data_IF_003765553009
#
_entry.id   IF_003765553009
#
_cell.length_a   1.000
_cell.length_b   1.000
_cell.length_c   1.000
_cell.angle_alpha   90.00
_cell.angle_beta   90.00
_cell.angle_gamma   90.00
#
_symmetry.space_group_name_H-M   'P 1'
#
loop_
_entity.id
_entity.type
_entity.pdbx_description
1 polymer ?
#
# COMPACT_ATOMS: atom_id res chain seq x y z
N UNK A 1 -7.57 -4.54 8.98
CA UNK A 1 -7.75 -4.42 10.67
C UNK A 1 -8.83 -5.20 10.69
N UNK A 2 -10.50 -5.31 9.76
CA UNK A 2 -11.52 -6.09 10.29
C UNK A 2 -11.01 -7.56 10.32
N UNK A 3 -10.05 -8.17 9.21
CA UNK A 3 -9.83 -9.38 9.23
C UNK A 3 -9.13 -9.88 10.38
N UNK A 4 -7.87 -9.28 10.39
CA UNK A 4 -7.15 -9.12 11.67
C UNK A 4 -7.84 -9.22 13.21
N UNK A 5 -8.48 -8.11 12.97
CA UNK A 5 -9.70 -8.21 14.51
C UNK A 5 -10.55 -9.68 14.57
N UNK A 6 -10.95 -10.18 13.53
CA UNK A 6 -11.73 -10.94 13.27
C UNK A 6 -10.92 -12.78 14.03
N UNK A 7 -9.73 -12.68 13.38
CA UNK A 7 -8.95 -13.71 14.01
C UNK A 7 -8.49 -13.44 15.44
N UNK A 8 -8.34 -12.35 15.91
CA UNK A 8 -7.97 -12.26 16.95
C UNK A 8 -9.02 -12.83 17.78
N UNK A 9 -10.28 -12.60 17.79
CA UNK A 9 -11.76 -12.56 18.49
C UNK A 9 -11.84 -14.62 17.97
N UNK A 10 -11.16 -14.86 17.24
CA UNK A 10 -11.91 -16.44 16.51
C UNK A 10 -12.98 -16.20 16.28
N UNK A 11 -13.36 -15.51 15.50
CA UNK A 11 -14.60 -14.49 14.79
C UNK A 11 -15.01 -14.53 13.23
N UNK A 12 -16.13 -15.06 13.21
CA UNK A 12 -16.16 -14.78 11.36
C UNK A 12 -16.40 -13.39 11.12
N UNK A 13 -16.24 -12.73 9.80
CA UNK A 13 -17.14 -11.90 9.69
C UNK A 13 -17.96 -12.41 8.11
N UNK A 14 -18.49 -10.80 8.00
CA UNK A 14 -19.97 -10.60 7.11
C UNK A 14 -18.99 -9.47 6.00
N UNK A 15 -19.13 -9.51 4.50
CA UNK A 15 -18.94 -8.26 3.92
C UNK A 15 -20.29 -8.09 3.20
N UNK A 16 -20.51 -7.20 3.11
CA UNK A 16 -21.46 -6.92 1.63
C UNK A 16 -21.17 -6.42 0.68
N UNK A 17 -20.83 -6.98 -0.81
CA UNK A 17 -20.53 -6.14 -1.53
C UNK A 17 -21.85 -5.74 -2.85
N UNK A 18 -21.88 -4.57 -3.54
CA UNK A 18 -23.07 -4.64 -4.83
C UNK A 18 -21.98 -5.57 -5.92
N UNK A 19 -22.92 -5.96 -6.31
CA UNK A 19 -22.27 -7.08 -7.64
C UNK A 19 -22.01 -6.31 -8.74
N UNK A 20 -22.53 -5.09 -9.03
CA UNK A 20 -21.23 -4.31 -10.03
C UNK A 20 -19.76 -3.39 -9.52
N UNK A 21 -20.11 -3.42 -8.26
CA UNK A 21 -18.35 -3.09 -8.28
C UNK A 21 -17.46 -3.99 -7.18
N UNK A 22 -18.10 -5.22 -6.82
CA UNK A 22 -17.19 -6.38 -7.29
C UNK A 22 -16.89 -6.87 -8.47
N UNK A 23 -17.75 -6.88 -9.43
CA UNK A 23 -17.27 -6.95 -11.13
C UNK A 23 -16.06 -5.87 -11.91
N UNK A 24 -16.24 -4.97 -11.53
CA UNK A 24 -15.41 -3.95 -12.02
C UNK A 24 -14.25 -3.32 -10.85
N UNK A 25 -14.40 -3.89 -10.12
CA UNK A 25 -12.76 -3.77 -9.17
C UNK A 25 -11.51 -4.48 -9.37
N UNK A 26 -10.78 -3.77 -10.00
CA UNK A 26 -9.09 -4.69 -10.13
C UNK A 26 -8.71 -5.50 -9.35
N UNK A 27 -9.09 -5.40 -8.37
CA UNK A 27 -8.25 -5.77 -6.98
C UNK A 27 -9.02 -6.79 -6.29
N UNK A 28 -10.46 -7.29 -6.94
CA UNK A 28 -10.89 -7.98 -5.93
C UNK A 28 -10.80 -9.25 -5.93
N UNK A 29 -9.76 -9.97 -6.83
CA UNK A 29 -8.98 -11.25 -6.50
C UNK A 29 -8.14 -11.64 -5.20
N UNK A 30 -7.44 -9.83 -5.08
CA UNK A 30 -6.48 -9.81 -4.38
C UNK A 30 -7.21 -9.55 -3.12
N UNK A 31 -8.07 -8.98 -2.79
CA UNK A 31 -9.39 -9.22 -1.40
C UNK A 31 -9.72 -10.50 -1.26
N UNK A 32 -10.18 -10.98 -2.07
CA UNK A 32 -10.78 -12.29 -1.71
C UNK A 32 -9.47 -13.14 -1.62
N UNK A 33 -8.97 -13.15 -2.01
CA UNK A 33 -7.41 -13.97 -1.32
C UNK A 33 -7.22 -13.48 -0.04
N UNK A 34 -7.00 -12.51 -0.07
CA UNK A 34 -6.79 -11.76 1.56
C UNK A 34 -7.92 -12.48 2.70
N UNK A 35 -8.64 -12.58 2.18
CA UNK A 35 -9.96 -13.06 2.97
C UNK A 35 -9.85 -14.28 3.72
N UNK A 36 -9.65 -15.04 2.46
CA UNK A 36 -9.30 -16.81 2.51
C UNK A 36 -7.91 -16.95 3.11
N UNK A 37 -6.97 -16.60 3.17
CA UNK A 37 -5.69 -16.78 4.13
C UNK A 37 -5.94 -16.24 5.57
N UNK A 38 -6.79 -15.28 5.87
CA UNK A 38 -7.10 -15.27 7.12
C UNK A 38 -7.77 -15.91 7.38
N UNK A 39 -9.32 -16.40 6.89
CA UNK A 39 -10.09 -17.18 7.46
C UNK A 39 -9.29 -18.74 7.88
N UNK A 40 -8.26 -19.15 6.61
CA UNK A 40 -7.69 -20.11 6.73
C UNK A 40 -6.82 -20.24 8.15
N UNK A 41 -6.35 -19.42 8.50
CA UNK A 41 -5.63 -19.49 9.53
C UNK A 41 -6.23 -19.44 10.90
N UNK A 42 -7.42 -18.63 10.83
CA UNK A 42 -8.05 -18.80 12.11
C UNK A 42 -8.72 -20.14 11.97
N UNK A 43 -9.41 -21.01 11.20
CA UNK A 43 -9.93 -21.72 11.60
C UNK A 43 -9.04 -22.97 11.29
N UNK A 44 -7.79 -22.73 11.29
CA UNK A 44 -6.64 -24.04 11.43
C UNK A 44 -6.50 -23.58 12.80
N UNK A 45 -6.59 -22.56 13.80
CA UNK A 45 -6.33 -22.29 15.10
C UNK A 45 -4.34 -21.95 14.77
N UNK A 46 -4.17 -21.09 14.02
CA UNK A 46 -3.04 -21.18 13.95
C UNK A 46 -2.05 -20.17 14.25
N UNK A 47 -3.23 -18.97 15.23
CA UNK A 47 -2.83 -17.96 16.22
C UNK A 47 -2.44 -18.57 17.62
N UNK A 48 -1.45 -17.93 18.18
CA UNK A 48 -0.97 -18.07 19.84
C UNK A 48 -2.22 -17.42 20.66
N UNK A 49 -3.02 -17.61 21.71
CA UNK A 49 -3.60 -16.81 22.47
C UNK A 49 -2.67 -15.12 22.49
N UNK A 50 -1.33 -15.00 22.66
CA UNK A 50 -0.91 -14.03 22.83
C UNK A 50 -0.94 -13.25 21.31
N UNK A 51 -0.75 -13.59 20.23
CA UNK A 51 -0.56 -13.19 18.74
C UNK A 51 -2.03 -12.74 18.56
N UNK A 52 -3.30 -13.95 19.31
CA UNK A 52 -4.65 -13.01 19.61
C UNK A 52 -5.31 -12.05 19.85
N UNK A 53 -4.42 -11.84 20.81
CA UNK A 53 -4.60 -10.62 21.94
C UNK A 53 -3.98 -9.61 21.30
N UNK A 54 -2.76 -9.51 20.23
CA UNK A 54 -1.91 -8.37 19.77
C UNK A 54 -3.36 -8.00 18.86
N UNK A 55 -3.78 -9.22 18.01
CA UNK A 55 -4.76 -8.80 16.76
C UNK A 55 -5.97 -8.11 17.73
N UNK A 56 -6.63 -8.13 18.50
CA UNK A 56 -6.93 -7.63 18.81
C UNK A 56 -7.70 -6.04 19.77
N UNK A 57 -5.78 -5.32 19.73
CA UNK A 57 -5.93 -4.03 19.25
C UNK A 57 -6.27 -3.37 18.05
N UNK A 58 -7.48 -2.82 18.80
CA UNK A 58 -7.69 -1.57 16.98
C UNK A 58 -6.69 -0.31 16.96
N UNK A 59 -5.45 -0.33 17.72
CA UNK A 59 -4.87 0.45 17.22
C UNK A 59 -3.48 0.49 16.15
N UNK A 60 -3.18 -1.27 15.81
CA UNK A 60 -2.47 -1.96 15.10
C UNK A 60 -2.92 -2.68 13.94
N UNK A 61 -2.57 -2.19 12.79
CA UNK A 61 -2.90 -2.89 11.65
C UNK A 61 -2.27 -3.76 11.10
N UNK A 62 -2.30 -5.08 10.62
CA UNK A 62 -1.51 -6.34 10.12
C UNK A 62 -1.77 -6.71 8.80
N UNK A 63 -0.70 -6.88 8.77
CA UNK A 63 -0.36 -7.13 6.99
C UNK A 63 0.39 -9.17 7.59
N UNK A 64 -0.74 -9.48 6.52
CA UNK A 64 -0.56 -11.17 6.60
C UNK A 64 -0.13 -11.47 5.06
N UNK A 65 1.26 -11.76 5.15
CA UNK A 65 2.26 -12.27 3.84
C UNK A 65 2.34 -13.92 3.60
N UNK A 66 1.97 -14.05 2.72
CA UNK A 66 1.54 -15.89 2.19
C UNK A 66 3.30 -16.13 1.54
N UNK A 67 4.29 -17.01 2.36
CA UNK A 67 5.05 -17.09 1.84
C UNK A 67 5.41 -18.28 0.78
N UNK A 68 4.04 -19.47 1.72
CA UNK A 68 3.68 -20.82 0.91
C UNK A 68 2.47 -20.99 1.36
N UNK A 69 2.60 -22.47 1.12
CA UNK A 69 1.08 -23.27 1.35
C UNK A 69 0.69 -23.08 3.00
N UNK A 70 1.70 -23.35 3.57
CA UNK A 70 1.77 -23.81 4.97
C UNK A 70 1.98 -22.15 5.79
N UNK A 71 3.08 -21.36 5.51
CA UNK A 71 3.94 -20.38 6.17
C UNK A 71 3.77 -19.07 5.76
N UNK A 72 2.87 -18.37 6.62
CA UNK A 72 2.69 -17.11 6.98
C UNK A 72 4.02 -16.43 7.42
N UNK A 73 4.02 -15.09 7.35
CA UNK A 73 4.08 -13.84 8.00
C UNK A 73 3.68 -12.79 8.27
N UNK A 74 3.57 -12.49 9.97
CA UNK A 74 2.53 -11.47 10.22
C UNK A 74 3.43 -9.83 10.23
N UNK A 75 3.20 -8.80 10.22
CA UNK A 75 3.72 -7.71 10.46
C UNK A 75 2.53 -6.96 10.91
N UNK A 76 2.87 -6.15 11.97
CA UNK A 76 2.37 -5.08 12.06
C UNK A 76 2.51 -3.80 11.28
N UNK A 77 1.52 -3.07 10.76
CA UNK A 77 1.58 -1.98 9.48
C UNK A 77 1.48 -0.43 10.63
N UNK A 78 2.14 0.43 10.20
CA UNK A 78 2.01 1.64 10.20
C UNK A 78 1.12 2.61 9.72
N UNK A 79 -0.09 2.96 9.21
CA UNK A 79 -0.57 3.91 8.01
C UNK A 79 0.12 5.45 8.37
N UNK A 80 0.79 5.95 7.40
CA UNK A 80 0.83 7.39 7.46
C UNK A 80 -0.16 8.13 7.53
N UNK A 81 -0.16 9.35 7.88
CA UNK A 81 -1.19 10.54 6.96
C UNK A 81 -1.10 10.59 5.84
N UNK A 82 -2.35 11.16 4.77
CA UNK A 82 -2.21 11.71 3.48
C UNK A 82 -1.27 12.64 3.80
N UNK A 83 -0.23 12.59 1.91
CA UNK A 83 0.18 13.54 1.97
C UNK A 83 -0.15 14.25 0.40
N UNK A 84 0.32 15.31 0.20
CA UNK A 84 -0.06 16.09 -0.67
C UNK A 84 0.71 17.15 -1.79
N UNK A 85 1.24 16.83 -2.80
CA UNK A 85 2.11 17.78 -3.71
C UNK A 85 1.34 18.81 -4.74
N UNK A 86 1.12 19.41 -4.48
CA UNK A 86 0.16 20.53 -5.42
C UNK A 86 1.58 20.87 -6.95
N UNK A 87 0.93 20.47 -8.09
CA UNK A 87 1.78 20.48 -8.83
C UNK A 87 1.23 21.90 -10.28
N UNK A 88 -0.29 22.58 -9.93
CA UNK A 88 -0.77 23.21 -10.50
C UNK A 88 -0.46 24.42 -11.28
N UNK A 89 0.81 24.55 -10.56
CA UNK A 89 1.38 26.04 -10.96
C UNK A 89 2.58 26.16 -11.40
N UNK A 90 3.44 24.68 -12.39
CA UNK A 90 4.95 23.98 -12.43
C UNK A 90 4.31 23.90 -14.51
N UNK A 91 4.90 24.56 -15.00
CA UNK A 91 5.31 24.47 -16.63
C UNK A 91 5.21 22.46 -16.67
N UNK A 92 5.03 21.89 -18.26
CA UNK A 92 5.24 21.23 -18.39
C UNK A 92 7.19 21.15 -18.39
N UNK A 93 7.50 19.22 -18.39
CA UNK A 93 9.14 19.25 -18.06
C UNK A 93 9.87 19.69 -17.05
N UNK A 94 8.65 20.88 -15.93
CA UNK A 94 9.84 20.82 -15.06
C UNK A 94 9.50 20.01 -13.30
N UNK A 95 10.78 19.58 -13.11
CA UNK A 95 10.70 18.77 -11.75
C UNK A 95 9.76 19.23 -10.62
N UNK A 96 9.04 18.44 -10.30
CA UNK A 96 7.83 18.94 -9.21
C UNK A 96 8.46 17.81 -7.98
N UNK A 97 7.78 18.41 -7.06
CA UNK A 97 8.27 17.20 -5.27
C UNK A 97 7.53 18.06 -4.08
N UNK A 98 7.73 17.79 -2.81
CA UNK A 98 7.36 17.85 -2.02
C UNK A 98 8.33 17.17 -0.47
N UNK A 99 8.48 17.99 -0.05
CA UNK A 99 9.29 17.00 1.70
C UNK A 99 7.94 17.43 2.21
N UNK A 100 8.20 15.95 3.24
CA UNK A 100 7.44 15.52 4.05
C UNK A 100 8.13 15.25 5.03
N UNK A 101 7.57 15.24 6.23
CA UNK A 101 7.63 14.24 8.11
C UNK A 101 6.96 13.10 8.17
N UNK A 102 7.43 12.35 8.23
CA UNK A 102 7.14 10.85 8.57
C UNK A 102 7.61 10.59 9.56
N UNK A 103 6.69 9.78 10.60
CA UNK A 103 7.38 9.16 11.72
C UNK A 103 6.59 7.55 11.78
N UNK A 104 7.47 6.98 11.65
CA UNK A 104 7.14 5.55 12.16
C UNK A 104 7.68 4.87 13.27
N UNK A 105 6.91 3.80 14.26
CA UNK A 105 7.19 3.16 15.01
C UNK A 105 8.55 2.07 14.36
N UNK A 106 8.34 1.59 13.45
CA UNK A 106 9.02 0.30 13.01
C UNK A 106 9.87 0.81 11.85
N UNK A 107 10.85 0.15 11.93
CA UNK A 107 11.67 0.39 10.66
C UNK A 107 11.50 -0.81 9.63
N UNK A 108 11.65 -0.67 8.33
CA UNK A 108 11.37 -1.62 7.03
C UNK A 108 10.73 -0.53 5.83
N UNK A 109 10.68 -1.68 4.90
CA UNK A 109 9.86 -1.23 4.20
C UNK A 109 8.35 -0.66 3.82
N UNK A 110 8.04 0.33 2.85
CA UNK A 110 6.66 0.80 2.46
C UNK A 110 6.53 0.63 1.52
N UNK A 111 4.88 0.33 1.45
CA UNK A 111 3.93 0.56 -0.02
C UNK A 111 3.07 2.04 0.07
N UNK A 112 3.01 2.04 -1.36
CA UNK A 112 2.86 3.56 -1.27
C UNK A 112 1.25 3.09 -2.38
N UNK A 113 0.33 4.18 -2.33
CA UNK A 113 -0.99 4.31 -3.19
C UNK A 113 -0.57 6.17 -3.19
N UNK A 114 -0.06 6.51 -4.54
CA UNK A 114 -0.10 7.82 -5.65
C UNK A 114 -0.96 7.84 -6.09
N UNK A 115 -1.96 8.57 -6.46
CA UNK A 115 -3.37 9.11 -6.96
C UNK A 115 -2.59 10.12 -7.76
N UNK A 116 -2.64 10.75 -8.79
CA UNK A 116 -2.89 11.83 -9.64
C UNK A 116 -4.50 12.24 -9.82
N UNK A 117 -4.65 13.47 -9.31
CA UNK A 117 -5.78 14.44 -9.84
C UNK A 117 -5.71 15.72 -10.34
N UNK A 118 -6.75 15.83 -11.63
CA UNK A 118 -6.43 16.77 -12.46
C UNK A 118 -6.12 16.85 -13.86
N UNK A 119 -5.96 17.67 -14.97
CA UNK A 119 -5.60 17.48 -15.99
C UNK A 119 -4.67 17.23 -16.80
N UNK A 120 -3.18 17.35 -15.51
CA UNK A 120 -1.64 16.92 -15.51
C UNK A 120 -1.52 15.51 -15.93
N UNK A 121 -0.22 15.41 -16.46
CA UNK A 121 0.08 13.83 -15.95
C UNK A 121 1.82 14.15 -15.13
N UNK A 122 2.17 13.13 -14.56
CA UNK A 122 3.31 13.00 -13.91
C UNK A 122 4.09 11.65 -14.06
N UNK A 123 5.30 12.04 -14.90
CA UNK A 123 6.38 11.01 -14.78
C UNK A 123 7.41 10.73 -14.13
N UNK A 124 7.81 9.64 -13.95
CA UNK A 124 9.18 9.38 -13.26
C UNK A 124 9.11 9.44 -11.95
N UNK A 125 8.23 9.22 -10.85
CA UNK A 125 7.50 9.64 -9.81
C UNK A 125 8.57 8.99 -8.78
N UNK A 126 9.32 9.33 -8.03
CA UNK A 126 10.38 8.87 -7.11
C UNK A 126 10.01 9.82 -5.64
N UNK A 127 10.99 8.67 -4.90
CA UNK A 127 10.59 8.99 -2.99
C UNK A 127 11.99 8.29 -2.76
N UNK A 128 12.15 9.70 -1.64
CA UNK A 128 13.62 9.25 -1.26
C UNK A 128 13.39 9.65 0.22
N UNK A 129 14.39 8.90 0.96
CA UNK A 129 14.46 8.16 2.33
C UNK A 129 15.74 8.50 2.78
N UNK A 130 15.61 8.82 4.71
CA UNK A 130 17.37 8.50 4.56
C UNK A 130 18.26 7.03 4.19
N UNK A 131 17.23 6.13 4.14
CA UNK A 131 17.85 5.12 4.25
C UNK A 131 17.95 4.33 1.86
N UNK A 132 17.40 5.39 1.85
CA UNK A 132 17.74 5.25 -0.31
C UNK A 132 16.49 5.71 -1.28
N UNK A 133 16.83 5.67 -2.02
CA UNK A 133 15.84 5.99 -3.06
C UNK A 133 15.39 4.65 -3.85
N UNK A 134 13.74 5.53 -3.87
CA UNK A 134 12.78 4.23 -5.09
C UNK A 134 11.76 5.23 -6.44
N UNK A 135 12.51 4.76 -7.55
CA UNK A 135 12.05 6.00 -8.67
C UNK A 135 11.00 4.33 -9.26
N UNK A 136 9.83 4.88 -10.03
CA UNK A 136 8.78 4.05 -10.59
C UNK A 136 9.11 4.56 -12.16
N UNK A 137 9.78 4.04 -12.90
CA UNK A 137 9.98 4.41 -14.70
C UNK A 137 8.17 4.23 -15.34
N UNK A 138 7.38 5.12 -14.75
CA UNK A 138 6.40 5.26 -15.74
C UNK A 138 5.53 6.88 -15.52
N UNK A 139 4.10 6.92 -16.21
CA UNK A 139 3.75 8.25 -16.31
C UNK A 139 1.91 7.64 -15.47
N UNK A 140 1.88 8.67 -15.09
CA UNK A 140 0.53 8.54 -13.96
C UNK A 140 -0.50 10.05 -14.60
N UNK A 141 -1.86 9.38 -15.31
CA UNK A 141 -2.47 10.87 -15.69
C UNK A 141 -3.79 10.50 -14.88
N UNK A 142 -4.31 11.63 -14.58
CA UNK A 142 -5.89 12.23 -14.17
C UNK A 142 -6.49 10.64 -13.64
N UNK A 143 -7.06 10.77 -12.28
CA UNK A 143 -7.83 9.18 -12.07
C UNK A 143 -7.09 8.28 -12.00
N UNK A 144 -5.36 7.95 -12.20
CA UNK A 144 -4.90 6.97 -11.93
C UNK A 144 -4.02 6.94 -10.69
N UNK A 145 -3.85 5.27 -10.55
CA UNK A 145 -2.99 5.67 -9.62
C UNK A 145 -1.55 4.64 -9.66
N UNK A 146 -0.58 4.75 -9.05
CA UNK A 146 0.73 4.07 -8.85
C UNK A 146 0.51 3.06 -7.62
N UNK A 147 0.21 1.65 -7.68
CA UNK A 147 0.19 1.35 -6.39
C UNK A 147 1.58 0.56 -6.49
N UNK A 148 1.93 0.45 -5.35
CA UNK A 148 3.44 -0.32 -4.76
C UNK A 148 3.01 -0.95 -3.44
N UNK A 149 3.08 -2.41 -3.30
CA UNK A 149 2.97 -3.09 -2.11
C UNK A 149 4.55 -3.45 -1.83
N UNK A 150 4.49 -4.53 -0.23
CA UNK A 150 6.06 -5.09 0.31
C UNK A 150 6.13 -6.41 -0.47
N UNK A 151 5.71 -6.59 -1.45
CA UNK A 151 6.01 -7.24 -2.23
C UNK A 151 7.01 -7.40 -3.90
N UNK A 152 7.22 -5.95 -3.45
CA UNK A 152 8.18 -5.40 -4.42
C UNK A 152 7.27 -5.08 -5.71
N UNK A 153 6.02 -5.17 -5.58
CA UNK A 153 5.30 -5.20 -7.17
C UNK A 153 4.78 -3.50 -7.19
N UNK A 154 4.69 -3.16 -8.16
CA UNK A 154 4.19 -1.63 -8.67
C UNK A 154 3.31 -1.87 -9.70
N UNK A 155 1.89 -1.10 -9.79
CA UNK A 155 1.58 -1.26 -11.35
C UNK A 155 0.71 -0.16 -11.34
N UNK A 156 0.60 0.53 -12.53
CA UNK A 156 -0.17 1.85 -12.47
C UNK A 156 -1.89 1.23 -12.73
N UNK A 157 -2.95 2.00 -12.41
CA UNK A 157 -4.20 1.75 -12.33
C UNK A 157 -4.76 2.20 -12.82
N UNK A 158 -6.19 2.34 -13.79
CA UNK A 158 -6.96 2.82 -13.59
C UNK A 158 -8.29 3.76 -12.30
N UNK A 159 -9.24 4.10 -12.38
CA UNK A 159 -9.83 4.73 -11.45
C UNK A 159 -10.51 3.35 -10.54
N UNK A 160 -10.59 2.25 -10.89
CA UNK A 160 -11.50 0.87 -10.42
C UNK A 160 -10.50 0.07 -10.37
N UNK A 161 -9.45 0.44 -10.32
CA UNK A 161 -8.30 -0.54 -9.64
C UNK A 161 -7.93 -1.89 -10.79
N UNK A 162 -8.20 -1.58 -12.27
CA UNK A 162 -7.69 -2.10 -12.92
C UNK A 162 -6.23 -2.14 -13.45
N UNK A 163 -5.27 -2.57 -13.63
CA UNK A 163 -4.08 -2.81 -13.92
C UNK A 163 -3.60 -2.38 -15.64
N UNK A 164 -3.61 -1.26 -15.65
CA UNK A 164 -3.07 -0.32 -16.68
C UNK A 164 -1.80 -0.61 -17.56
N UNK A 165 -0.58 -0.67 -16.64
CA UNK A 165 0.80 -0.92 -17.16
C UNK A 165 1.26 -1.82 -15.36
N UNK A 166 2.59 -2.64 -15.65
CA UNK A 166 3.02 -3.31 -14.42
C UNK A 166 4.67 -2.56 -14.56
N UNK A 167 4.50 -1.91 -13.61
CA UNK A 167 6.20 -1.15 -13.45
C UNK A 167 7.53 -2.07 -12.81
N UNK A 168 8.65 -1.97 -12.76
CA UNK A 168 9.58 -2.28 -12.46
C UNK A 168 10.31 -1.41 -11.35
N UNK A 169 10.07 -1.30 -10.41
CA UNK A 169 10.79 -0.57 -9.38
C UNK A 169 12.92 -0.77 -9.14
N UNK A 170 12.99 0.99 -9.33
CA UNK A 170 14.53 1.26 -9.48
C UNK A 170 14.87 1.31 -7.97
N UNK A 171 15.75 0.75 -7.24
CA UNK A 171 16.13 1.44 -5.88
C UNK A 171 15.24 0.13 -4.69
N UNK A 172 15.81 1.23 -3.67
CA UNK A 172 15.08 0.69 -2.35
C UNK A 172 13.74 1.34 -1.23
N UNK A 173 13.09 0.64 -1.19
CA UNK A 173 12.31 1.20 -0.55
C UNK A 173 12.18 1.01 0.90
N UNK A 174 13.24 1.91 1.44
CA UNK A 174 13.44 1.27 3.09
C UNK A 174 13.47 2.68 4.24
N UNK A 175 12.34 2.97 5.09
CA UNK A 175 12.21 3.69 6.15
C UNK A 175 12.89 3.21 7.11
N UNK A 176 13.60 4.32 7.98
CA UNK A 176 13.83 4.07 9.48
C UNK A 176 13.11 4.14 10.33
N UNK A 177 12.99 3.30 11.89
CA UNK A 177 11.95 3.68 12.93
C UNK A 177 12.31 5.23 13.04
N UNK A 178 11.70 6.01 14.18
CA UNK A 178 11.57 7.36 14.34
C UNK A 178 11.22 8.01 13.29
N UNK A 179 11.72 9.66 13.41
CA UNK A 179 10.75 10.54 12.64
C UNK A 179 11.85 10.82 11.39
N UNK A 180 11.56 10.54 10.45
CA UNK A 180 12.29 10.45 8.95
C UNK A 180 11.76 11.78 8.20
N UNK A 181 12.88 12.53 7.62
CA UNK A 181 12.47 13.31 5.89
C UNK A 181 12.14 12.61 4.63
N UNK A 182 10.79 12.49 3.88
CA UNK A 182 10.75 11.55 2.71
C UNK A 182 10.51 12.98 1.99
N UNK A 183 11.25 12.80 0.91
CA UNK A 183 11.23 13.66 -0.46
C UNK A 183 10.27 13.14 -1.71
N UNK A 184 9.31 13.55 -2.02
CA UNK A 184 8.61 13.05 -3.29
C UNK A 184 9.03 13.75 -4.57
N UNK A 185 8.94 14.04 -5.12
CA UNK A 185 9.79 14.22 -6.83
C UNK A 185 9.30 13.75 -8.11
N UNK A 186 8.74 14.31 -9.04
CA UNK A 186 8.48 13.60 -10.26
C UNK A 186 8.61 15.11 -11.40
N UNK A 187 8.23 14.53 -12.91
CA UNK A 187 8.73 15.56 -14.10
C UNK A 187 6.85 15.41 -14.25
N UNK A 188 6.46 16.97 -13.87
CA UNK A 188 5.11 17.48 -14.58
C UNK A 188 5.21 17.75 -16.59
N UNK A 189 3.80 16.88 -16.31
CA UNK A 189 3.56 17.22 -18.32
C UNK A 189 2.26 17.53 -18.58
#
# INVERSE_FOLDING_TARGET
WAMSEAAGFDAGYGMTIRSNTFRRHGQIDRLLQAIHDWDYLREQQAFTEEQKARLRDPQTEWHLEKLDEKNFNLYPLYISKHFTCNLGEMQPGQPGGSDWSWTTPYEGSFAIRLKVDGDGTIKDPKFTTPNGVIKFPCEISDRQYLLYTFDGKAVVTDKNYNVIEEVQPEGVSNIPSGSSAVSFSCVSH
#
